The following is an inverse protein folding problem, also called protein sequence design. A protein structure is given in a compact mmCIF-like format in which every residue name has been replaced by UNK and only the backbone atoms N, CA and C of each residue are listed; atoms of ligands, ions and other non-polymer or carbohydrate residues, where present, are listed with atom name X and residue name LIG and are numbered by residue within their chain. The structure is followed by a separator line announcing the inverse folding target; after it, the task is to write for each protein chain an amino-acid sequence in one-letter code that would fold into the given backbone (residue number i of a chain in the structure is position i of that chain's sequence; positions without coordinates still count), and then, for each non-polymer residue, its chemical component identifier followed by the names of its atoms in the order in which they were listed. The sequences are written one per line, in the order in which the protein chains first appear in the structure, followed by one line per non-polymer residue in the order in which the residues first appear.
data_IF_447653823410
#
_entry.id   IF_447653823410
#
_cell.length_a   1.000
_cell.length_b   1.000
_cell.length_c   1.000
_cell.angle_alpha   90.00
_cell.angle_beta   90.00
_cell.angle_gamma   90.00
#
_symmetry.space_group_name_H-M   'P 1'
#
loop_
_entity.id
_entity.type
_entity.pdbx_description
1 polymer ?
#
# COMPACT_ATOMS: atom_id res chain seq x y z
N UNK A 1 30.91 12.79 -16.04
CA UNK A 1 29.95 13.29 -14.94
C UNK A 1 27.80 12.65 -15.52
N UNK A 2 27.46 12.45 -14.82
CA UNK A 2 26.01 11.27 -15.46
C UNK A 2 25.23 12.34 -15.98
N UNK A 3 24.60 12.31 -16.93
CA UNK A 3 23.57 13.65 -17.39
C UNK A 3 22.51 13.75 -16.27
N UNK A 4 22.08 14.62 -15.79
CA UNK A 4 21.20 14.98 -15.09
C UNK A 4 19.84 14.96 -15.82
N UNK A 5 18.53 13.94 -15.15
CA UNK A 5 17.77 14.08 -15.54
C UNK A 5 16.66 15.13 -15.22
N UNK A 6 16.17 15.92 -16.64
CA UNK A 6 15.02 17.03 -16.25
C UNK A 6 14.22 16.26 -16.30
N UNK A 7 12.75 17.07 -15.86
CA UNK A 7 11.03 16.74 -15.86
C UNK A 7 10.78 16.22 -16.78
N UNK A 8 11.03 16.90 -18.32
CA UNK A 8 10.67 17.03 -19.36
C UNK A 8 11.06 15.45 -20.09
N UNK A 9 12.32 15.32 -19.70
CA UNK A 9 13.08 14.00 -20.50
C UNK A 9 12.32 12.69 -19.28
N UNK A 10 12.10 12.79 -18.10
CA UNK A 10 11.27 12.15 -17.33
C UNK A 10 9.75 11.64 -17.69
N UNK A 11 9.28 12.68 -18.45
CA UNK A 11 8.06 12.71 -18.44
C UNK A 11 7.75 11.90 -20.05
N UNK A 12 8.61 12.39 -20.82
CA UNK A 12 8.62 11.72 -22.32
C UNK A 12 9.42 10.14 -22.52
N UNK A 13 10.06 10.21 -21.46
CA UNK A 13 10.51 8.11 -21.10
C UNK A 13 9.42 7.48 -20.70
N UNK A 14 8.66 8.31 -19.63
CA UNK A 14 7.12 7.72 -18.94
C UNK A 14 6.23 7.34 -20.53
N UNK A 15 6.29 8.50 -21.03
CA UNK A 15 5.03 8.50 -21.87
C UNK A 15 5.50 7.33 -23.16
N UNK A 16 6.44 7.07 -23.52
CA UNK A 16 7.07 6.34 -24.08
C UNK A 16 7.03 4.70 -23.87
N UNK A 17 7.23 4.52 -22.37
CA UNK A 17 7.80 3.21 -22.34
C UNK A 17 6.39 3.04 -21.15
N UNK A 18 5.33 3.52 -20.63
CA UNK A 18 4.55 3.36 -19.70
C UNK A 18 3.40 3.20 -20.17
N UNK A 19 2.37 2.49 -19.31
CA UNK A 19 0.84 2.09 -20.11
C UNK A 19 0.35 3.77 -19.64
N UNK A 20 -0.53 4.39 -20.49
CA UNK A 20 -1.16 5.69 -20.40
C UNK A 20 -2.71 5.58 -19.18
N UNK A 21 -2.47 5.26 -17.83
CA UNK A 21 -3.42 5.06 -17.31
C UNK A 21 -4.11 5.93 -16.40
N UNK A 22 -2.91 6.94 -16.23
CA UNK A 22 -2.71 8.15 -15.00
C UNK A 22 -2.71 9.13 -16.22
N UNK A 23 -2.98 10.55 -15.35
CA UNK A 23 -3.01 11.62 -16.20
C UNK A 23 -2.41 11.87 -15.30
N UNK A 24 -0.98 12.15 -14.61
CA UNK A 24 -0.38 12.86 -13.73
C UNK A 24 -0.36 14.73 -13.88
N UNK A 25 0.43 14.84 -12.70
CA UNK A 25 0.75 16.48 -12.65
C UNK A 25 2.17 16.78 -13.57
N UNK A 26 2.28 17.72 -14.01
CA UNK A 26 3.69 17.93 -15.19
C UNK A 26 4.98 18.29 -13.58
N UNK A 27 4.88 17.70 -12.83
CA UNK A 27 5.98 17.54 -11.68
C UNK A 27 6.71 16.42 -11.30
N UNK A 28 8.11 16.30 -11.34
CA UNK A 28 8.92 14.94 -11.41
C UNK A 28 9.81 14.98 -10.50
N UNK A 29 9.13 14.46 -8.88
CA UNK A 29 10.10 14.30 -7.57
C UNK A 29 11.11 13.28 -7.76
N UNK A 30 12.13 14.10 -6.77
CA UNK A 30 13.41 12.90 -7.15
C UNK A 30 13.70 13.14 -5.15
N UNK A 31 12.91 13.66 -4.65
CA UNK A 31 13.44 13.52 -3.01
C UNK A 31 12.15 13.69 -2.10
N UNK A 32 12.12 13.00 -1.28
CA UNK A 32 10.86 13.28 0.29
C UNK A 32 11.82 13.48 1.37
N UNK A 33 10.96 14.22 2.22
CA UNK A 33 11.39 14.23 3.76
C UNK A 33 10.44 14.59 4.45
N UNK A 34 9.57 14.08 5.42
CA UNK A 34 8.61 14.69 5.65
C UNK A 34 7.49 14.81 5.31
N UNK A 35 7.18 16.42 5.28
CA UNK A 35 6.05 16.94 4.42
C UNK A 35 6.48 17.03 3.15
N UNK A 36 7.87 17.53 3.11
CA UNK A 36 8.61 17.75 1.99
C UNK A 36 8.74 16.94 0.88
N UNK A 37 8.60 17.44 -0.73
CA UNK A 37 9.47 17.09 -1.73
C UNK A 37 9.97 18.00 -2.36
N UNK A 38 11.09 17.25 -3.19
CA UNK A 38 11.60 18.02 -4.00
C UNK A 38 11.48 17.57 -5.72
N UNK A 39 11.75 18.38 -6.42
CA UNK A 39 11.77 17.99 -8.04
C UNK A 39 13.09 17.70 -8.42
N UNK A 40 13.40 17.26 -9.81
CA UNK A 40 14.51 16.41 -10.53
C UNK A 40 15.82 18.11 -10.49
N UNK A 41 14.56 19.29 -10.91
CA UNK A 41 15.61 20.55 -10.99
C UNK A 41 15.66 20.96 -9.57
N UNK A 42 15.10 20.80 -8.24
CA UNK A 42 15.34 21.06 -6.70
C UNK A 42 14.78 21.62 -6.64
N UNK A 43 13.36 22.22 -6.92
CA UNK A 43 12.24 23.02 -6.21
C UNK A 43 11.66 22.21 -5.43
N UNK A 44 11.38 22.73 -4.34
CA UNK A 44 10.77 21.90 -2.97
C UNK A 44 9.41 22.80 -2.86
N UNK A 45 8.50 21.71 -2.69
CA UNK A 45 6.74 21.88 -2.34
C UNK A 45 6.65 21.20 -1.19
N UNK A 46 5.93 21.42 -0.34
CA UNK A 46 4.90 20.53 0.45
C UNK A 46 3.59 19.65 -0.17
N UNK A 47 3.85 18.05 0.16
CA UNK A 47 2.67 17.02 -0.29
C UNK A 47 1.84 17.32 0.23
N UNK A 48 0.55 18.19 -0.20
CA UNK A 48 -0.66 18.15 0.55
C UNK A 48 -1.79 16.57 -0.36
N UNK A 49 -0.68 15.79 -0.55
CA UNK A 49 -1.95 14.52 -1.36
C UNK A 49 -0.63 14.00 -0.35
N UNK A 50 0.01 13.20 -0.10
CA UNK A 50 0.57 12.20 1.22
C UNK A 50 0.39 10.75 0.29
N UNK A 51 0.20 10.66 -1.11
CA UNK A 51 -0.39 9.53 -1.83
C UNK A 51 -1.54 8.93 -1.01
N UNK A 52 -2.36 9.83 -1.21
CA UNK A 52 -3.59 9.16 -0.61
C UNK A 52 -3.72 8.76 0.52
N UNK A 53 -2.93 9.41 1.68
CA UNK A 53 -2.86 9.04 3.13
C UNK A 53 -2.17 8.23 3.28
N UNK A 54 -1.03 7.44 2.40
CA UNK A 54 -0.07 6.62 2.30
C UNK A 54 0.99 6.87 3.43
N UNK A 55 1.55 8.48 3.57
CA UNK A 55 2.31 8.64 4.07
C UNK A 55 2.53 9.53 4.89
N UNK A 56 1.34 9.07 5.98
CA UNK A 56 0.82 9.91 7.11
C UNK A 56 2.30 10.17 8.31
N UNK A 57 3.11 9.47 7.94
CA UNK A 57 4.19 9.39 9.05
C UNK A 57 4.78 10.27 8.02
N UNK A 58 4.98 10.64 7.19
CA UNK A 58 5.78 11.40 6.18
C UNK A 58 6.73 10.73 5.68
N UNK A 59 7.31 11.41 4.59
CA UNK A 59 8.06 10.92 3.35
C UNK A 59 9.56 10.26 4.58
N UNK A 60 10.30 9.47 4.29
CA UNK A 60 11.18 8.62 4.24
C UNK A 60 11.57 8.91 5.77
N UNK A 61 10.36 8.64 6.49
CA UNK A 61 10.48 8.59 7.95
C UNK A 61 11.77 7.40 8.79
N UNK A 62 12.52 8.25 8.97
CA UNK A 62 14.16 7.24 9.78
C UNK A 62 13.47 5.79 10.51
N UNK A 63 12.34 5.96 10.88
CA UNK A 63 12.51 4.34 12.26
C UNK A 63 11.71 3.72 11.13
N UNK A 64 11.30 4.12 9.85
CA UNK A 64 10.55 3.35 9.00
C UNK A 64 11.26 2.29 8.09
N UNK A 65 12.32 3.40 7.63
CA UNK A 65 13.31 3.25 6.47
C UNK A 65 14.62 2.30 7.56
N UNK A 66 15.44 2.46 8.75
CA UNK A 66 15.93 1.76 9.36
C UNK A 66 15.30 0.35 9.67
N UNK A 67 13.91 0.02 10.22
CA UNK A 67 13.30 -1.35 10.18
C UNK A 67 13.40 -2.11 8.77
N UNK A 68 13.10 -1.38 8.03
CA UNK A 68 12.79 -1.72 6.76
C UNK A 68 14.47 -2.44 6.04
N UNK A 69 15.36 -1.88 6.46
CA UNK A 69 16.75 -2.00 6.06
C UNK A 69 17.40 -2.77 6.58
N UNK A 70 17.15 -3.32 8.26
CA UNK A 70 17.74 -3.79 8.97
C UNK A 70 17.06 -5.78 8.81
N UNK A 71 15.64 -5.07 8.36
CA UNK A 71 14.78 -6.47 8.15
C UNK A 71 15.41 -7.00 7.20
N UNK A 72 15.48 -6.65 6.45
CA UNK A 72 15.62 -6.50 4.55
C UNK A 72 17.22 -7.39 4.46
N UNK A 73 18.21 -7.36 5.56
CA UNK A 73 19.46 -7.42 5.40
C UNK A 73 19.70 -9.03 6.40
N UNK A 74 18.18 -9.63 6.93
CA UNK A 74 17.95 -11.13 7.63
C UNK A 74 17.52 -11.53 6.53
N UNK A 75 15.95 -11.20 6.83
CA UNK A 75 15.40 -12.16 5.54
C UNK A 75 13.99 -11.31 5.38
N UNK A 76 13.72 -11.69 3.66
CA UNK A 76 12.74 -10.90 2.91
C UNK A 76 11.10 -11.85 2.76
N UNK A 77 11.98 -12.70 2.12
CA UNK A 77 10.16 -13.79 1.74
C UNK A 77 10.47 -15.25 2.22
N UNK A 78 9.61 -15.95 2.71
CA UNK A 78 9.39 -17.23 2.92
C UNK A 78 8.26 -18.09 2.13
N UNK A 79 7.27 -16.98 1.81
CA UNK A 79 6.13 -17.82 1.46
C UNK A 79 5.56 -18.39 2.26
N UNK A 80 4.03 -18.36 2.40
CA UNK A 80 3.52 -18.85 3.95
C UNK A 80 3.83 -20.44 4.21
N UNK A 81 4.47 -21.14 3.24
CA UNK A 81 4.79 -22.67 3.20
C UNK A 81 5.71 -22.77 4.35
N UNK A 82 6.55 -21.86 4.91
CA UNK A 82 7.59 -22.27 5.91
C UNK A 82 6.81 -20.99 6.87
N UNK A 83 7.04 -20.67 8.64
CA UNK A 83 7.00 -19.96 9.20
C UNK A 83 7.92 -18.89 9.08
N UNK A 84 8.02 -18.05 9.56
CA UNK A 84 8.91 -16.87 9.90
C UNK A 84 8.88 -16.50 11.64
N UNK A 85 10.04 -15.51 11.77
CA UNK A 85 9.74 -14.64 13.48
C UNK A 85 9.65 -13.54 13.14
N UNK A 86 9.25 -13.02 11.89
CA UNK A 86 8.45 -11.48 12.63
C UNK A 86 7.31 -11.97 12.17
N UNK A 87 6.31 -12.59 11.46
CA UNK A 87 4.60 -12.52 11.12
C UNK A 87 4.44 -12.61 12.40
N UNK A 88 4.79 -13.29 13.45
CA UNK A 88 3.19 -13.78 14.77
C UNK A 88 4.05 -12.80 15.44
N UNK A 89 4.95 -11.97 16.06
CA UNK A 89 4.65 -11.13 16.41
C UNK A 89 4.41 -9.51 16.00
N UNK A 90 4.18 -9.30 14.56
CA UNK A 90 3.10 -8.68 13.99
C UNK A 90 1.89 -8.66 14.15
N UNK A 91 1.27 -9.90 14.13
CA UNK A 91 -0.19 -10.78 14.40
C UNK A 91 -0.75 -10.12 15.46
N UNK A 92 0.49 -10.71 16.40
CA UNK A 92 -0.13 -9.78 18.05
C UNK A 92 -0.06 -8.61 18.43
N UNK A 93 0.85 -7.80 17.70
CA UNK A 93 0.71 -6.37 17.82
C UNK A 93 -0.33 -5.68 17.03
N UNK A 94 -0.53 -6.08 15.97
CA UNK A 94 -1.88 -5.20 15.70
C UNK A 94 -3.19 -6.10 16.20
N UNK A 95 -3.54 -7.03 17.15
CA UNK A 95 -4.81 -7.99 17.23
C UNK A 95 -4.78 -7.05 18.37
N UNK A 96 -3.76 -6.66 19.43
CA UNK A 96 -4.29 -6.37 20.62
C UNK A 96 -3.94 -4.85 20.52
N UNK A 97 -3.29 -4.20 19.56
CA UNK A 97 -3.54 -2.31 20.13
C UNK A 97 -4.85 -2.25 18.49
N UNK A 98 -5.75 -2.84 17.89
CA UNK A 98 -6.74 -2.80 17.61
C UNK A 98 -8.07 -3.51 18.45
N UNK A 99 -7.84 -4.55 18.93
CA UNK A 99 -8.93 -5.49 20.15
C UNK A 99 -9.59 -6.59 19.61
N UNK A 100 -8.83 -7.16 18.09
CA UNK A 100 -9.42 -8.12 17.72
C UNK A 100 -8.33 -9.69 17.62
N UNK A 101 -9.06 -10.57 17.41
CA UNK A 101 -8.50 -11.77 18.06
C UNK A 101 -8.16 -12.47 16.97
N UNK A 102 -8.08 -11.79 15.85
CA UNK A 102 -7.21 -12.48 14.45
C UNK A 102 -6.72 -11.45 13.33
N UNK A 103 -5.80 -11.20 12.53
CA UNK A 103 -5.33 -10.74 11.65
C UNK A 103 -4.96 -11.60 10.61
N UNK A 104 -5.26 -10.95 9.07
CA UNK A 104 -4.86 -11.79 7.98
C UNK A 104 -4.10 -10.44 7.42
N UNK A 105 -2.97 -10.79 7.07
CA UNK A 105 -2.04 -10.24 6.44
C UNK A 105 -2.13 -10.21 4.91
N UNK A 106 -2.48 -9.07 4.45
CA UNK A 106 -2.00 -8.97 2.71
C UNK A 106 -1.42 -7.63 2.33
N UNK A 107 -1.73 -7.37 0.90
CA UNK A 107 -0.69 -6.63 0.37
C UNK A 107 -0.98 -5.46 -0.16
N UNK A 108 -2.32 -5.32 -0.69
CA UNK A 108 -3.05 -4.47 -1.15
C UNK A 108 -4.37 -4.14 -0.84
N UNK A 109 -4.96 -2.73 -0.64
CA UNK A 109 -6.56 -2.38 -0.29
C UNK A 109 -7.36 -3.34 -1.10
N UNK A 110 -6.79 -3.26 -2.10
CA UNK A 110 -8.10 -4.55 -3.15
C UNK A 110 -8.08 -5.96 -2.74
N UNK A 111 -6.84 -6.33 -2.13
CA UNK A 111 -7.14 -7.48 -1.62
C UNK A 111 -7.23 -7.98 -0.56
N UNK A 112 -6.99 -6.83 0.59
CA UNK A 112 -8.20 -6.65 1.82
C UNK A 112 -9.46 -6.98 1.44
N UNK A 113 -10.16 -5.74 0.89
CA UNK A 113 -11.26 -6.04 0.43
C UNK A 113 -12.56 -6.98 -0.36
N UNK A 114 -11.76 -8.06 -1.06
CA UNK A 114 -12.07 -9.12 -1.41
C UNK A 114 -11.97 -10.55 -0.57
N UNK A 115 -10.81 -9.94 0.26
CA UNK A 115 -10.28 -11.34 1.49
C UNK A 115 -11.78 -11.13 2.25
N UNK A 116 -12.03 -9.50 2.77
CA UNK A 116 -13.47 -8.93 4.39
C UNK A 116 -14.80 -9.86 3.24
N UNK A 117 -14.65 -9.77 2.04
CA UNK A 117 -16.17 -10.08 1.16
C UNK A 117 -16.16 -11.67 1.36
N UNK A 118 -15.02 -12.33 1.41
CA UNK A 118 -14.78 -13.82 1.43
C UNK A 118 -15.40 -14.53 2.21
N UNK A 119 -14.37 -13.51 3.83
CA UNK A 119 -14.82 -14.00 4.79
C UNK A 119 -16.26 -14.12 5.10
N UNK A 120 -16.71 -12.68 4.80
CA UNK A 120 -18.08 -12.49 4.90
C UNK A 120 -19.59 -13.53 4.13
N UNK A 121 -18.99 -13.68 3.07
CA UNK A 121 -19.81 -14.76 2.62
C UNK A 121 -19.78 -15.76 2.94
N UNK A 122 -18.58 -16.42 3.43
CA UNK A 122 -18.06 -17.93 3.94
C UNK A 122 -18.79 -17.86 5.50
N UNK A 123 -18.72 -17.05 6.61
CA UNK A 123 -19.61 -16.57 7.09
C UNK A 123 -21.37 -16.52 7.29
N UNK A 124 -21.72 -16.22 6.35
CA UNK A 124 -23.20 -15.96 5.95
C UNK A 124 -23.61 -17.65 5.41
N UNK A 125 -23.00 -18.36 4.83
CA UNK A 125 -22.97 -19.68 4.41
C UNK A 125 -23.31 -20.78 5.99
N UNK A 126 -21.96 -20.79 6.00
CA UNK A 126 -21.31 -21.72 7.07
C UNK A 126 -22.07 -21.69 8.83
N UNK A 127 -22.27 -20.28 9.68
CA UNK A 127 -22.92 -19.30 10.29
C UNK A 127 -23.99 -18.96 10.24
N UNK A 128 -24.34 -18.43 9.40
CA UNK A 128 -25.57 -17.38 9.28
C UNK A 128 -27.09 -18.62 8.47
N UNK A 129 -26.36 -19.70 7.64
CA UNK A 129 -26.89 -20.23 7.10
C UNK A 129 -27.98 -19.86 5.55
N UNK A 130 -27.31 -18.79 5.13
CA UNK A 130 -27.53 -18.43 3.97
C UNK A 130 -27.81 -19.53 2.79
N UNK A 131 -28.31 -19.86 2.06
CA UNK A 131 -28.14 -20.39 0.87
C UNK A 131 -27.25 -20.09 -0.04
N UNK A 132 -26.68 -21.45 -0.85
CA UNK A 132 -25.01 -21.16 -1.25
C UNK A 132 -25.73 -20.09 -2.43
N UNK A 133 -24.70 -19.52 -2.55
CA UNK A 133 -24.90 -18.35 -3.91
C UNK A 133 -25.83 -17.22 -3.35
N UNK A 134 -26.32 -17.67 -2.53
CA UNK A 134 -27.75 -16.30 -2.48
C UNK A 134 -27.05 -15.00 -1.35
N UNK A 135 -25.83 -15.51 -1.05
CA UNK A 135 -25.47 -14.12 0.12
C UNK A 135 -24.94 -13.03 -0.67
N UNK A 136 -25.96 -11.73 -0.13
CA UNK A 136 -25.38 -10.71 -0.77
C UNK A 136 -24.89 -9.33 0.24
N UNK A 137 -23.74 -8.63 -0.62
CA UNK A 137 -22.80 -7.84 -0.21
C UNK A 137 -23.61 -6.03 -0.09
N UNK A 138 -24.18 -5.27 1.06
CA UNK A 138 -24.71 -4.12 0.22
C UNK A 138 -23.13 -3.01 0.26
N UNK A 139 -23.35 -2.45 -0.47
CA UNK A 139 -22.22 -1.18 -0.56
C UNK A 139 -22.69 0.17 -1.34
N UNK A 140 -22.24 0.88 -0.77
CA UNK A 140 -22.76 2.71 -1.27
C UNK A 140 -22.53 2.85 -3.01
N UNK A 141 -23.28 3.65 -3.54
CA UNK A 141 -23.16 4.36 -4.45
C UNK A 141 -21.72 5.48 -4.57
N UNK A 142 -20.96 5.39 -5.22
CA UNK A 142 -19.59 5.89 -5.58
C UNK A 142 -18.81 5.39 -4.64
N UNK A 143 -19.02 4.40 -3.83
CA UNK A 143 -17.31 3.59 -2.85
C UNK A 143 -16.14 3.24 -3.80
N UNK A 144 -15.18 3.48 -3.73
CA UNK A 144 -14.06 2.92 -4.15
C UNK A 144 -13.54 1.53 -3.45
N UNK A 145 -13.23 0.85 -3.82
CA UNK A 145 -12.16 -0.15 -3.11
C UNK A 145 -11.38 -0.89 -3.75
N UNK A 146 -10.83 -0.50 -5.09
CA UNK A 146 -9.89 -1.14 -5.57
C UNK A 146 -10.26 -1.40 -7.57
N UNK A 147 -9.21 -2.07 -7.73
CA UNK A 147 -9.33 -2.14 -9.57
C UNK A 147 -8.65 -3.39 -9.40
#
# INVERSE_FOLDING_TARGET
MAEKITSQMAIEMEYKYGAHNYHPLGVVLSKGEGAYVWDVEGKQYFDFLSAYSAINQGHCHPRIVGALVDQARSLTLTSRAFYNDALGPFEKYITEYFGYNKVLAMNTGAEADETAIKLCRKWGYDVKGIPENEAKIIVCEGNFHGR
#
